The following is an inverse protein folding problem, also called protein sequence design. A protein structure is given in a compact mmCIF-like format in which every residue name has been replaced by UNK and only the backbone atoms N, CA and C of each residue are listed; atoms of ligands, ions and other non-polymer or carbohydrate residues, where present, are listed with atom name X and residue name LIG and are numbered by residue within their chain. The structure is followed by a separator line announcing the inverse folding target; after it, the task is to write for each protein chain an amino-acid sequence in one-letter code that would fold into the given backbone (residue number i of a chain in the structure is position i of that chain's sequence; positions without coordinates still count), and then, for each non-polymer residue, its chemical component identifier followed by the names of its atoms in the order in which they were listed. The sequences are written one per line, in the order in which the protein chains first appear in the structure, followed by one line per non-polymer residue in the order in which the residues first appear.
data_IF_501491629558
#
_entry.id   IF_501491629558
#
_cell.length_a   1.000
_cell.length_b   1.000
_cell.length_c   1.000
_cell.angle_alpha   90.00
_cell.angle_beta   90.00
_cell.angle_gamma   90.00
#
_symmetry.space_group_name_H-M   'P 1'
#
loop_
_entity.id
_entity.type
_entity.pdbx_description
1 polymer ?
#
# COMPACT_ATOMS: atom_id res chain seq x y z
N UNK A 1 -3.87 8.84 -25.29
CA UNK A 1 -5.50 8.57 -24.81
C UNK A 1 -5.07 9.93 -23.89
N UNK A 2 -6.26 10.48 -23.29
CA UNK A 2 -6.17 11.50 -22.25
C UNK A 2 -5.64 10.99 -21.04
N UNK A 3 -5.26 11.57 -20.35
CA UNK A 3 -4.30 11.26 -18.74
C UNK A 3 -5.97 11.48 -17.96
N UNK A 4 -6.51 10.61 -17.20
CA UNK A 4 -7.78 10.93 -16.16
C UNK A 4 -6.94 11.49 -15.17
N UNK A 5 -7.64 13.13 -14.89
CA UNK A 5 -7.54 13.74 -13.94
C UNK A 5 -7.68 13.31 -12.34
N UNK A 6 -6.94 13.83 -11.60
CA UNK A 6 -7.37 13.48 -9.74
C UNK A 6 -8.40 14.43 -9.62
N UNK A 7 -9.64 13.44 -8.83
CA UNK A 7 -10.44 14.38 -8.22
C UNK A 7 -10.16 15.61 -6.92
N UNK A 8 -9.38 15.26 -6.32
CA UNK A 8 -8.74 16.19 -5.13
C UNK A 8 -7.80 16.68 -5.86
N UNK A 9 -7.56 17.93 -5.38
CA UNK A 9 -6.89 18.85 -6.01
C UNK A 9 -6.65 19.91 -4.60
N UNK A 10 -5.28 20.21 -4.20
CA UNK A 10 -4.70 21.03 -3.37
C UNK A 10 -5.13 22.61 -3.30
N UNK A 11 -5.64 22.92 -1.73
CA UNK A 11 -6.50 23.86 -1.40
C UNK A 11 -5.82 24.55 -0.87
N UNK A 12 -6.77 26.16 0.04
CA UNK A 12 -6.32 26.70 1.19
C UNK A 12 -5.40 26.31 2.79
N UNK A 13 -6.09 24.88 2.52
CA UNK A 13 -5.79 24.25 4.15
C UNK A 13 -4.60 23.00 4.08
N UNK A 14 -4.64 22.93 2.83
CA UNK A 14 -3.34 21.36 2.24
C UNK A 14 -2.30 21.25 3.20
N UNK A 15 -1.69 22.25 3.14
CA UNK A 15 -0.33 22.76 3.53
C UNK A 15 -0.36 22.71 5.21
N UNK A 16 -1.24 23.37 5.50
CA UNK A 16 -2.02 22.91 7.05
C UNK A 16 -1.96 21.54 8.04
N UNK A 17 -2.80 21.07 6.99
CA UNK A 17 -2.99 19.34 7.30
C UNK A 17 -1.38 18.98 6.60
N UNK A 18 -0.67 19.11 5.88
CA UNK A 18 0.74 18.33 6.02
C UNK A 18 1.67 18.47 7.33
N UNK A 19 1.15 19.84 7.67
CA UNK A 19 2.19 20.34 8.99
C UNK A 19 1.58 20.12 9.85
N UNK A 20 0.13 19.38 10.00
CA UNK A 20 -0.15 18.79 11.72
C UNK A 20 0.06 17.96 11.10
N UNK A 21 0.09 16.52 10.41
CA UNK A 21 0.72 15.46 9.72
C UNK A 21 1.78 15.34 10.39
N UNK A 22 2.94 15.96 10.24
CA UNK A 22 4.37 16.02 10.46
C UNK A 22 4.43 15.80 12.05
N UNK A 23 3.89 17.14 12.64
CA UNK A 23 3.58 17.09 14.08
C UNK A 23 3.41 15.64 14.45
N UNK A 24 2.39 15.26 14.83
CA UNK A 24 1.49 13.72 14.85
C UNK A 24 2.59 12.95 14.50
N UNK A 25 3.05 13.22 13.43
CA UNK A 25 4.43 11.67 13.42
C UNK A 25 5.67 12.17 14.00
N UNK A 26 6.16 13.04 14.21
CA UNK A 26 6.75 13.52 15.40
C UNK A 26 6.59 13.15 17.07
N UNK A 27 5.38 12.78 17.27
CA UNK A 27 5.07 12.90 18.42
C UNK A 27 5.08 11.28 18.72
N UNK A 28 4.61 10.54 17.84
CA UNK A 28 4.38 8.80 18.02
C UNK A 28 6.09 8.84 17.97
N UNK A 29 6.79 9.21 16.76
CA UNK A 29 8.06 8.88 16.72
C UNK A 29 9.21 8.65 17.99
N UNK A 30 8.87 10.15 18.79
CA UNK A 30 9.10 9.97 19.79
C UNK A 30 8.97 9.20 21.24
N UNK A 31 8.37 8.39 20.76
CA UNK A 31 7.11 7.49 21.72
C UNK A 31 7.49 5.54 21.16
N UNK A 32 8.12 5.38 20.35
CA UNK A 32 7.90 4.30 19.05
C UNK A 32 8.24 2.85 19.97
N UNK A 33 9.63 3.80 20.68
CA UNK A 33 11.01 2.32 21.61
C UNK A 33 9.80 2.08 22.49
N UNK A 34 8.51 3.04 22.92
CA UNK A 34 8.13 2.33 24.58
C UNK A 34 6.86 1.64 24.38
N UNK A 35 6.39 2.36 23.55
CA UNK A 35 4.90 2.52 22.89
C UNK A 35 5.22 1.29 21.26
N UNK A 36 5.06 0.11 20.89
CA UNK A 36 5.32 -0.23 19.43
C UNK A 36 4.56 -0.73 18.72
N UNK A 37 2.94 -0.12 19.53
CA UNK A 37 2.00 0.01 19.02
C UNK A 37 1.60 1.89 18.14
N UNK A 38 2.21 2.36 18.24
CA UNK A 38 2.34 3.81 17.06
C UNK A 38 3.34 3.81 16.40
N UNK A 39 4.17 1.60 16.21
CA UNK A 39 4.04 2.03 15.05
C UNK A 39 3.32 2.11 13.49
N UNK A 40 2.00 1.50 13.95
CA UNK A 40 0.99 1.66 13.06
C UNK A 40 0.63 2.92 12.96
N UNK A 41 0.61 4.00 13.65
CA UNK A 41 0.21 5.03 13.68
C UNK A 41 0.92 6.19 13.08
N UNK A 42 2.75 5.91 13.18
CA UNK A 42 3.42 6.68 12.37
C UNK A 42 3.37 6.13 10.46
N UNK A 43 2.81 4.73 10.32
CA UNK A 43 2.67 4.36 9.22
C UNK A 43 1.28 5.28 8.58
N UNK A 44 -0.23 5.20 9.39
CA UNK A 44 -1.27 5.99 8.96
C UNK A 44 -0.87 7.27 8.52
N UNK A 45 -0.65 8.23 9.68
CA UNK A 45 -0.37 9.24 9.25
C UNK A 45 0.56 9.64 8.55
N UNK A 46 1.93 8.99 8.14
CA UNK A 46 2.91 9.11 6.70
C UNK A 46 2.17 8.76 5.46
N UNK A 47 1.53 8.09 5.52
CA UNK A 47 0.54 7.67 4.34
C UNK A 47 -0.38 8.62 4.07
N UNK A 48 -1.40 9.04 5.05
CA UNK A 48 -1.87 10.10 4.48
C UNK A 48 -1.40 11.92 4.38
N UNK A 49 -0.28 11.88 5.19
CA UNK A 49 0.88 12.99 4.55
C UNK A 49 0.99 12.89 3.18
N UNK A 50 1.69 11.76 2.83
CA UNK A 50 1.87 11.28 1.39
C UNK A 50 0.92 11.80 0.44
N UNK A 51 -0.77 11.60 0.88
CA UNK A 51 -1.90 11.68 0.17
C UNK A 51 -1.76 12.94 0.17
N UNK A 52 -1.89 13.56 1.21
CA UNK A 52 -1.84 15.31 0.68
C UNK A 52 -0.70 16.18 -0.11
N UNK A 53 0.65 15.64 0.31
CA UNK A 53 1.68 15.95 -0.76
C UNK A 53 1.63 15.66 -1.81
N UNK A 54 0.82 14.86 -2.50
CA UNK A 54 0.62 14.09 -3.77
C UNK A 54 -0.73 15.34 -4.36
N UNK A 55 -1.03 16.20 -3.37
CA UNK A 55 -2.11 17.49 -4.17
C UNK A 55 -1.36 18.58 -4.52
N UNK A 56 -0.12 18.64 -3.83
CA UNK A 56 0.81 19.79 -4.14
C UNK A 56 1.52 19.43 -5.08
N UNK A 57 2.32 18.20 -5.50
CA UNK A 57 3.17 17.24 -5.45
C UNK A 57 2.63 16.25 -6.65
N UNK A 58 2.31 16.61 -7.47
CA UNK A 58 1.15 15.34 -8.14
C UNK A 58 2.06 14.28 -8.86
N UNK A 59 3.31 14.40 -9.05
CA UNK A 59 4.12 13.33 -10.05
C UNK A 59 5.69 12.96 -8.94
N UNK A 60 5.06 13.55 -7.77
CA UNK A 60 5.65 12.77 -6.80
C UNK A 60 7.63 13.40 -6.79
N UNK A 61 7.88 14.59 -7.20
CA UNK A 61 8.70 15.06 -7.72
C UNK A 61 10.01 15.25 -6.57
N UNK A 62 9.06 15.60 -5.10
CA UNK A 62 9.73 16.07 -4.32
C UNK A 62 10.36 15.05 -2.94
N UNK A 63 11.53 15.41 -2.76
CA UNK A 63 11.99 14.20 -1.80
C UNK A 63 11.00 14.04 -0.06
N UNK A 64 10.26 14.94 0.26
CA UNK A 64 9.34 15.33 1.70
C UNK A 64 8.29 14.55 1.30
N UNK A 65 7.41 14.42 -0.43
CA UNK A 65 6.76 13.00 -0.84
C UNK A 65 7.70 11.82 -0.65
N UNK A 66 8.60 11.74 -0.96
CA UNK A 66 9.46 10.22 -1.29
C UNK A 66 9.64 9.74 0.53
N UNK A 67 9.62 10.88 0.90
CA UNK A 67 10.78 10.69 2.54
C UNK A 67 9.14 10.26 3.57
N UNK A 68 7.97 10.29 2.90
CA UNK A 68 6.76 10.44 3.85
C UNK A 68 6.30 8.75 3.53
N UNK A 69 6.24 8.64 2.49
CA UNK A 69 6.16 7.25 1.64
C UNK A 69 6.84 5.67 2.35
N UNK A 70 8.20 6.36 2.32
CA UNK A 70 9.76 6.01 2.98
C UNK A 70 8.97 5.10 4.54
N UNK A 71 8.57 6.44 5.54
CA UNK A 71 8.18 6.06 6.37
C UNK A 71 7.36 5.67 6.87
N UNK A 72 6.10 5.87 5.65
CA UNK A 72 4.93 4.88 6.17
C UNK A 72 5.10 3.72 5.88
N UNK A 73 6.17 2.71 4.61
CA UNK A 73 6.50 1.70 4.34
C UNK A 73 7.44 1.08 5.91
N UNK A 74 8.41 1.65 6.37
CA UNK A 74 9.17 1.02 7.41
C UNK A 74 8.02 1.31 8.73
N UNK A 75 7.51 2.00 8.86
CA UNK A 75 6.78 1.99 10.32
C UNK A 75 5.86 1.05 10.51
N UNK A 76 4.93 0.82 9.05
CA UNK A 76 3.90 -0.19 8.93
C UNK A 76 4.85 -1.92 8.65
N UNK A 77 5.87 -2.06 8.59
CA UNK A 77 6.64 -3.33 8.27
C UNK A 77 7.44 -3.54 9.85
N UNK A 78 7.56 -2.37 10.00
CA UNK A 78 8.20 -2.64 11.81
C UNK A 78 7.13 -2.89 12.89
N UNK A 79 5.86 -2.45 12.44
CA UNK A 79 4.42 -2.74 13.35
C UNK A 79 4.55 -4.36 13.21
N UNK A 80 4.62 -4.74 11.84
CA UNK A 80 4.58 -6.51 11.50
C UNK A 80 5.35 -7.22 12.12
N UNK A 81 6.63 -6.67 12.71
CA UNK A 81 8.12 -6.97 12.20
C UNK A 81 8.01 -7.70 13.95
N UNK A 82 7.23 -6.34 15.03
CA UNK A 82 7.19 -6.65 15.70
C UNK A 82 6.51 -7.71 16.72
N UNK A 83 5.39 -8.34 15.69
CA UNK A 83 3.82 -9.52 16.10
C UNK A 83 5.01 -10.76 15.71
N UNK A 84 5.66 -10.55 14.74
CA UNK A 84 6.29 -11.82 14.53
C UNK A 84 7.89 -12.17 14.60
N UNK A 85 8.24 -11.76 15.80
CA UNK A 85 9.78 -11.86 16.28
C UNK A 85 9.44 -12.56 17.67
N UNK A 86 10.60 -13.66 18.30
CA UNK A 86 10.74 -14.36 19.49
C UNK A 86 11.46 -13.62 20.26
N UNK A 87 12.51 -12.22 19.63
CA UNK A 87 13.06 -11.06 20.82
C UNK A 87 12.19 -10.56 21.55
N UNK A 88 12.75 -9.89 22.59
CA UNK A 88 11.61 -9.05 23.40
C UNK A 88 12.13 -7.74 23.46
N UNK A 89 12.86 -7.28 22.67
CA UNK A 89 13.25 -6.05 22.12
C UNK A 89 14.26 -6.58 20.77
N UNK A 90 14.21 -5.77 19.67
CA UNK A 90 15.19 -5.88 18.46
C UNK A 90 15.29 -4.78 17.27
N UNK A 91 16.26 -4.60 16.61
CA UNK A 91 16.84 -3.64 15.87
C UNK A 91 15.94 -3.18 15.19
N UNK A 92 15.20 -2.00 14.17
CA UNK A 92 14.46 -2.22 13.10
C UNK A 92 14.83 -0.34 12.80
N UNK A 93 14.69 -0.03 11.60
CA UNK A 93 14.82 1.60 11.07
C UNK A 93 13.51 2.13 10.89
N UNK A 94 13.23 3.20 11.27
CA UNK A 94 11.84 3.48 10.74
C UNK A 94 12.35 5.27 10.95
N UNK A 95 12.97 5.83 10.00
CA UNK A 95 13.60 6.89 9.69
C UNK A 95 14.67 7.19 10.30
N UNK A 96 15.16 6.19 11.53
CA UNK A 96 16.50 6.22 12.34
C UNK A 96 16.31 4.92 12.74
N UNK A 97 17.35 4.16 13.17
CA UNK A 97 18.04 3.11 13.79
C UNK A 97 17.18 3.11 15.39
N UNK A 98 16.08 2.16 15.60
CA UNK A 98 15.34 2.25 16.93
C UNK A 98 15.48 0.71 17.20
N UNK A 99 15.26 0.70 18.92
CA UNK A 99 14.85 -0.47 19.40
C UNK A 99 13.80 -0.63 19.63
N UNK A 100 13.13 -1.40 19.22
CA UNK A 100 11.42 -1.81 19.44
C UNK A 100 11.25 -2.83 20.12
N UNK A 101 10.31 -2.63 20.91
CA UNK A 101 9.79 -3.85 21.65
C UNK A 101 9.06 -4.93 20.73
N UNK A 102 8.87 -6.26 21.12
CA UNK A 102 8.08 -7.24 20.16
C UNK A 102 6.42 -6.80 20.95
N UNK A 103 5.67 -7.11 20.36
CA UNK A 103 3.94 -7.41 20.71
C UNK A 103 3.32 -8.81 20.78
N UNK A 104 2.31 -8.52 21.25
CA UNK A 104 1.50 -10.13 20.73
C UNK A 104 0.52 -9.34 19.34
N UNK A 105 0.27 -9.92 18.33
CA UNK A 105 -0.54 -9.66 17.29
C UNK A 105 -2.27 -9.11 17.92
N UNK A 106 -2.52 -8.31 16.99
CA UNK A 106 -3.63 -7.43 17.44
C UNK A 106 -5.17 -7.22 16.52
N UNK A 107 -5.77 -7.18 16.80
CA UNK A 107 -7.07 -6.71 15.88
C UNK A 107 -6.52 -6.13 14.51
N UNK A 108 -5.38 -5.05 14.83
CA UNK A 108 -5.31 -4.16 13.54
C UNK A 108 -4.04 -5.06 12.85
N UNK A 109 -3.51 -6.37 12.93
CA UNK A 109 -2.73 -6.90 12.43
C UNK A 109 -3.31 -7.36 11.10
N UNK A 110 -4.52 -7.02 10.62
CA UNK A 110 -5.23 -7.42 9.38
C UNK A 110 -4.69 -7.42 7.94
N UNK A 111 -5.00 -7.95 7.18
CA UNK A 111 -4.73 -8.14 5.47
C UNK A 111 -4.83 -6.30 5.51
N UNK A 112 -5.92 -4.97 5.32
CA UNK A 112 -5.80 -3.96 4.73
C UNK A 112 -4.61 -3.07 5.41
N UNK A 113 -3.92 -3.25 6.88
CA UNK A 113 -2.68 -2.75 7.09
C UNK A 113 -2.09 -3.55 6.57
N UNK A 114 -1.76 -4.78 6.33
CA UNK A 114 -0.65 -5.18 5.93
C UNK A 114 -0.38 -5.29 4.06
N UNK A 115 -1.67 -4.83 3.39
CA UNK A 115 -1.38 -4.51 1.97
C UNK A 115 -0.78 -2.65 1.91
N UNK A 116 -1.34 -1.73 2.49
CA UNK A 116 -1.24 -0.43 3.30
C UNK A 116 0.50 -0.30 3.36
N UNK A 117 1.41 -1.14 4.04
CA UNK A 117 2.44 -1.38 3.92
C UNK A 117 3.38 -2.02 3.42
N UNK A 118 3.09 -2.98 2.31
CA UNK A 118 3.86 -3.57 1.53
C UNK A 118 3.92 -3.13 0.33
N UNK A 119 2.37 -2.50 0.04
CA UNK A 119 2.40 -1.09 -1.18
C UNK A 119 2.91 -0.17 -1.25
N UNK A 120 3.13 0.23 0.15
CA UNK A 120 3.96 1.46 0.04
C UNK A 120 5.78 0.85 0.51
N UNK A 121 5.83 -0.29 0.89
CA UNK A 121 7.51 -0.78 0.63
C UNK A 121 7.92 -1.10 -0.59
N UNK A 122 6.86 -1.69 -1.38
CA UNK A 122 7.61 -1.98 -3.19
C UNK A 122 7.57 -0.54 -3.88
N UNK A 123 6.56 0.74 -3.70
CA UNK A 123 6.83 1.62 -4.42
C UNK A 123 7.87 2.39 -4.33
N UNK A 124 8.58 2.33 -2.82
CA UNK A 124 9.90 2.45 -2.49
C UNK A 124 11.43 2.09 -2.78
N UNK A 125 10.89 0.54 -3.64
CA UNK A 125 11.74 -0.36 -3.45
C UNK A 125 12.44 -1.15 -2.31
N UNK A 126 12.23 -0.74 -1.42
CA UNK A 126 12.60 -1.45 -0.11
C UNK A 126 12.25 -2.87 0.37
N UNK A 127 13.50 -3.23 -0.26
CA UNK A 127 13.04 -5.11 -0.92
C UNK A 127 13.18 -5.89 0.83
N UNK A 128 13.91 -5.25 1.56
CA UNK A 128 13.79 -6.02 2.73
C UNK A 128 12.39 -6.08 4.10
N UNK A 129 11.96 -5.02 3.61
CA UNK A 129 10.59 -4.17 3.90
C UNK A 129 9.58 -5.35 3.30
N UNK A 130 9.30 -5.45 2.27
CA UNK A 130 8.66 -6.37 1.33
C UNK A 130 8.89 -8.05 1.57
N UNK A 131 10.31 -8.44 2.21
CA UNK A 131 10.72 -9.26 2.61
C UNK A 131 9.76 -9.65 3.86
N UNK A 132 10.56 -8.83 4.90
CA UNK A 132 9.65 -9.03 5.92
C UNK A 132 7.85 -9.08 6.33
N UNK A 133 7.93 -8.42 5.40
CA UNK A 133 5.89 -8.24 5.17
C UNK A 133 5.30 -9.83 4.95
N UNK A 134 6.42 -10.10 3.62
CA UNK A 134 6.76 -11.52 3.36
C UNK A 134 6.64 -12.52 4.21
N UNK A 135 7.14 -12.53 5.61
CA UNK A 135 7.11 -13.99 6.50
C UNK A 135 6.01 -13.73 7.11
N UNK A 136 4.93 -12.59 7.29
CA UNK A 136 4.51 -12.69 8.22
C UNK A 136 2.99 -13.75 8.17
N UNK A 137 3.11 -14.72 8.96
CA UNK A 137 1.90 -15.73 8.93
C UNK A 137 0.20 -15.01 8.46
N UNK A 138 -0.34 -15.74 7.12
CA UNK A 138 -1.14 -15.32 6.92
C UNK A 138 -2.53 -16.02 7.78
N UNK A 139 -2.45 -17.13 8.29
CA UNK A 139 -3.10 -17.32 9.61
C UNK A 139 -3.14 -16.58 10.90
N UNK A 140 -1.86 -15.53 11.27
CA UNK A 140 -2.39 -14.67 12.45
C UNK A 140 -2.24 -13.64 11.29
N UNK A 141 -3.05 -13.43 10.17
CA UNK A 141 -3.64 -11.91 10.12
C UNK A 141 -5.08 -12.71 10.43
N UNK A 142 -5.46 -14.03 9.99
CA UNK A 142 -6.99 -14.46 9.97
C UNK A 142 -6.99 -14.51 11.76
N UNK A 143 -6.46 -14.76 11.85
CA UNK A 143 -6.92 -15.15 13.67
C UNK A 143 -6.75 -13.89 14.73
N UNK A 144 -5.81 -12.96 14.34
CA UNK A 144 -5.54 -11.68 15.44
C UNK A 144 -6.12 -10.48 14.69
N UNK A 145 -6.29 -10.10 13.14
CA UNK A 145 -6.61 -9.07 12.49
C UNK A 145 -8.59 -9.00 13.17
N UNK A 146 -9.19 -8.03 12.18
CA UNK A 146 -10.67 -7.78 12.03
C UNK A 146 -11.31 -9.38 10.88
N UNK A 147 -12.63 -9.13 10.95
CA UNK A 147 -13.54 -9.80 10.38
C UNK A 147 -13.06 -9.40 8.76
N UNK A 148 -12.81 -9.94 8.18
CA UNK A 148 -12.88 -9.80 6.46
C UNK A 148 -12.64 -10.27 5.81
N UNK A 149 -13.43 -10.72 4.44
CA UNK A 149 -13.92 -11.55 3.59
C UNK A 149 -12.44 -12.78 3.37
N UNK A 150 -12.75 -14.04 2.91
CA UNK A 150 -11.74 -14.90 2.38
C UNK A 150 -10.99 -13.79 1.21
N UNK A 151 -11.14 -13.58 0.35
CA UNK A 151 -10.50 -12.85 -0.64
C UNK A 151 -9.09 -12.12 0.05
N UNK A 152 -9.87 -11.32 1.16
CA UNK A 152 -8.56 -10.52 1.32
C UNK A 152 -7.04 -11.27 1.87
N UNK A 153 -7.46 -12.83 2.31
CA UNK A 153 -6.48 -13.53 2.51
C UNK A 153 -5.96 -14.44 2.01
N UNK A 154 -6.71 -14.78 0.97
CA UNK A 154 -6.22 -15.76 -0.28
C UNK A 154 -5.52 -14.03 -1.10
N UNK A 155 -5.96 -13.52 -0.99
CA UNK A 155 -4.76 -12.26 -1.95
C UNK A 155 -3.99 -12.16 -1.72
N UNK A 156 -3.54 -11.82 0.01
CA UNK A 156 -2.36 -11.47 0.57
C UNK A 156 -1.44 -13.15 0.13
N UNK A 157 -2.15 -13.97 0.82
CA UNK A 157 -1.24 -15.82 -0.06
C UNK A 157 -0.59 -15.28 -1.37
N UNK A 158 -1.67 -15.22 -2.50
CA UNK A 158 -0.69 -14.65 -3.98
C UNK A 158 0.13 -13.36 -4.06
N UNK A 159 -0.17 -12.54 -2.99
CA UNK A 159 1.13 -11.37 -2.95
C UNK A 159 2.40 -11.99 -2.62
N UNK A 160 2.26 -12.67 -1.43
CA UNK A 160 3.46 -13.23 -0.50
C UNK A 160 3.96 -14.50 -1.49
N UNK A 161 3.10 -14.97 -2.56
CA UNK A 161 3.79 -15.65 -3.31
C UNK A 161 4.52 -15.57 -4.51
N UNK A 162 4.22 -14.41 -4.82
CA UNK A 162 4.32 -13.50 -6.04
C UNK A 162 6.09 -13.13 -5.51
N UNK A 163 6.28 -12.49 -4.40
CA UNK A 163 7.24 -11.32 -4.06
C UNK A 163 8.56 -12.46 -3.64
N UNK A 164 7.78 -13.73 -2.83
CA UNK A 164 8.79 -14.52 -2.50
C UNK A 164 9.27 -15.59 -3.95
N UNK A 165 8.81 -15.46 -5.04
CA UNK A 165 9.15 -16.10 -6.59
C UNK A 165 8.56 -17.68 -6.24
N UNK A 166 7.88 -17.92 -5.33
CA UNK A 166 7.59 -19.76 -5.37
C UNK A 166 6.12 -19.90 -6.57
N UNK A 167 6.31 -21.12 -6.58
CA UNK A 167 5.33 -21.88 -7.49
C UNK A 167 3.99 -21.70 -7.09
N UNK A 168 2.68 -22.23 -7.86
CA UNK A 168 1.56 -22.18 -8.09
C UNK A 168 0.89 -20.97 -7.75
N UNK A 169 1.08 -19.93 -8.39
CA UNK A 169 0.71 -18.39 -8.27
C UNK A 169 -0.32 -18.09 -8.80
N UNK A 170 -0.35 -18.69 -10.06
CA UNK A 170 -1.86 -18.40 -10.69
C UNK A 170 -3.02 -18.93 -9.84
N UNK A 171 -3.19 -20.19 -10.00
CA UNK A 171 -4.08 -20.17 -9.03
C UNK A 171 -4.95 -19.82 -7.86
N UNK A 172 -3.34 -19.39 -6.86
CA UNK A 172 -3.51 -18.22 -6.08
C UNK A 172 -4.62 -16.76 -6.64
N UNK A 173 -3.82 -16.64 -7.17
CA UNK A 173 -4.68 -15.14 -7.98
C UNK A 173 -6.14 -15.36 -8.41
N UNK A 174 -6.02 -16.46 -8.93
CA UNK A 174 -7.38 -16.85 -9.59
C UNK A 174 -8.37 -16.99 -8.42
N UNK A 175 -7.69 -17.73 -7.09
CA UNK A 175 -8.80 -17.65 -6.35
C UNK A 175 -9.10 -16.83 -5.10
N UNK A 176 -8.27 -16.02 -4.94
CA UNK A 176 -8.86 -14.58 -4.76
C UNK A 176 -9.58 -14.09 -5.04
N UNK A 177 -9.70 -13.84 -6.83
CA UNK A 177 -10.78 -13.30 -8.12
C UNK A 177 -11.77 -13.82 -7.49
N UNK A 178 -11.76 -15.41 -7.94
CA UNK A 178 -13.43 -16.14 -7.72
C UNK A 178 -14.09 -15.40 -6.06
N UNK A 179 -12.89 -15.47 -5.17
CA UNK A 179 -14.00 -15.15 -3.88
C UNK A 179 -14.60 -13.17 -3.93
N UNK A 180 -14.49 -12.62 -4.58
CA UNK A 180 -14.64 -11.69 -4.56
C UNK A 180 -16.00 -11.35 -5.28
N UNK A 181 -16.84 -12.74 -5.37
CA UNK A 181 -17.79 -12.89 -6.35
C UNK A 181 -19.00 -12.26 -4.90
N UNK A 182 -19.67 -11.16 -5.44
CA UNK A 182 -20.55 -10.61 -4.55
C UNK A 182 -21.73 -11.18 -4.30
N UNK A 183 -22.45 -12.49 -4.50
CA UNK A 183 -23.02 -13.65 -3.47
C UNK A 183 -22.31 -14.40 -2.52
N UNK A 184 -20.98 -14.08 -2.71
CA UNK A 184 -20.47 -15.08 -1.29
C UNK A 184 -19.46 -14.11 -0.53
N UNK A 185 -19.74 -12.56 -0.11
CA UNK A 185 -19.53 -11.74 0.35
C UNK A 185 -19.91 -11.51 1.94
N UNK A 186 -19.39 -11.06 2.79
CA UNK A 186 -20.08 -11.84 3.97
C UNK A 186 -20.20 -10.34 4.71
N UNK A 187 -18.61 -9.41 4.49
CA UNK A 187 -17.96 -8.49 5.50
C UNK A 187 -18.41 -6.82 4.16
N UNK A 188 -17.73 -7.28 3.01
CA UNK A 188 -17.62 -6.47 2.54
C UNK A 188 -19.10 -5.69 1.21
N UNK A 189 -19.15 -4.82 1.17
CA UNK A 189 -19.79 -4.32 -0.03
C UNK A 189 -19.13 -5.10 -1.60
N UNK A 190 -20.13 -5.36 -2.51
CA UNK A 190 -19.44 -5.58 -4.08
C UNK A 190 -18.47 -4.22 -4.54
N UNK A 191 -19.08 -3.54 -4.18
CA UNK A 191 -18.10 -2.45 -4.88
C UNK A 191 -16.56 -2.52 -4.28
N UNK A 192 -16.62 -2.17 -2.97
CA UNK A 192 -14.73 -2.99 -2.30
C UNK A 192 -14.43 -3.69 -2.89
N UNK A 193 -14.94 -5.11 -2.86
CA UNK A 193 -13.99 -6.09 -3.51
C UNK A 193 -14.12 -5.79 -4.88
N UNK A 194 -15.08 -5.21 -5.42
CA UNK A 194 -14.84 -5.32 -7.25
C UNK A 194 -14.27 -3.79 -7.52
N UNK A 195 -14.09 -2.64 -6.60
CA UNK A 195 -13.51 -1.87 -7.57
C UNK A 195 -11.78 -1.14 -6.71
N UNK A 196 -11.75 -1.98 -5.58
CA UNK A 196 -10.42 -1.46 -5.24
C UNK A 196 -9.70 -2.62 -5.15
N UNK A 197 -10.25 -3.96 -5.08
CA UNK A 197 -8.87 -5.25 -4.78
C UNK A 197 -9.06 -5.85 -6.14
N UNK A 198 -10.14 -6.49 -6.57
CA UNK A 198 -10.36 -6.98 -7.69
C UNK A 198 -9.59 -6.49 -9.25
N UNK A 199 -9.55 -5.46 -9.30
CA UNK A 199 -8.78 -4.42 -10.65
C UNK A 199 -7.23 -4.54 -9.96
N UNK A 200 -6.69 -4.75 -8.98
CA UNK A 200 -5.27 -5.36 -8.36
C UNK A 200 -4.93 -6.65 -8.32
N UNK A 201 -5.64 -7.21 -8.59
CA UNK A 201 -5.76 -9.01 -8.78
C UNK A 201 -5.33 -8.85 -10.05
N UNK A 202 -6.15 -8.42 -11.27
CA UNK A 202 -6.10 -8.34 -12.31
C UNK A 202 -4.45 -8.26 -13.19
N UNK A 203 -4.47 -7.14 -12.35
CA UNK A 203 -3.03 -5.84 -13.12
C UNK A 203 -1.84 -7.20 -12.51
N UNK A 204 -1.57 -7.96 -11.53
CA UNK A 204 -0.68 -8.86 -11.11
C UNK A 204 -0.41 -10.31 -11.87
N UNK A 205 -2.42 -10.16 -12.19
CA UNK A 205 -2.02 -11.54 -13.20
C UNK A 205 -1.47 -11.37 -14.49
N UNK A 206 -1.31 -10.25 -15.17
CA UNK A 206 -1.55 -10.01 -16.61
C UNK A 206 0.06 -9.63 -16.61
N UNK A 207 0.51 -8.74 -15.04
CA UNK A 207 1.87 -8.77 -15.14
C UNK A 207 2.77 -10.00 -14.61
N UNK A 208 2.70 -10.81 -13.93
CA UNK A 208 3.27 -12.21 -14.13
C UNK A 208 3.28 -13.07 -15.27
N UNK A 209 2.06 -12.58 -16.33
CA UNK A 209 2.18 -13.08 -17.61
C UNK A 209 3.08 -12.26 -18.81
N UNK A 210 3.53 -11.32 -18.16
CA UNK A 210 4.19 -10.71 -19.12
C UNK A 210 3.30 -10.30 -20.62
N UNK A 211 2.31 -9.76 -20.03
CA UNK A 211 0.57 -9.16 -21.20
C UNK A 211 0.64 -7.85 -21.10
N UNK A 212 2.37 -7.02 -20.94
CA UNK A 212 2.34 -5.53 -20.79
C UNK A 212 1.27 -4.59 -22.15
N UNK A 213 0.12 -5.06 -23.20
CA UNK A 213 -1.11 -4.65 -23.36
C UNK A 213 -2.27 -4.54 -22.53
N UNK A 214 -2.31 -6.25 -22.13
CA UNK A 214 -3.75 -6.22 -21.55
C UNK A 214 -3.16 -5.53 -20.08
N UNK A 215 -2.22 -5.24 -19.80
CA UNK A 215 -1.89 -4.81 -18.33
C UNK A 215 -2.08 -3.53 -18.43
N UNK A 216 -1.57 -2.73 -19.46
CA UNK A 216 -1.90 -1.14 -19.69
C UNK A 216 -3.69 -1.08 -19.39
N UNK A 217 -4.01 -1.80 -20.46
CA UNK A 217 -5.62 -2.02 -20.60
C UNK A 217 -6.21 -2.04 -19.39
N UNK A 218 -5.64 -3.27 -18.08
CA UNK A 218 -6.62 -2.96 -16.74
C UNK A 218 -6.02 -2.13 -16.13
N UNK A 219 -4.77 -1.19 -15.74
CA UNK A 219 -4.35 -0.34 -15.24
C UNK A 219 -4.93 1.05 -15.68
N UNK A 220 -5.14 1.32 -16.81
CA UNK A 220 -6.37 2.39 -17.20
C UNK A 220 -7.71 1.77 -16.35
N UNK A 221 -8.28 0.82 -16.24
CA UNK A 221 -9.64 0.68 -15.92
C UNK A 221 -9.53 0.60 -14.52
N UNK A 222 -8.35 0.05 -13.68
CA UNK A 222 -8.23 -0.22 -12.42
C UNK A 222 -8.25 1.69 -11.91
N UNK A 223 -7.68 2.67 -12.25
CA UNK A 223 -7.45 3.77 -12.04
C UNK A 223 -9.18 4.73 -12.26
N UNK A 224 -9.25 4.39 -13.04
CA UNK A 224 -11.46 4.69 -13.69
C UNK A 224 -12.22 3.91 -12.26
N UNK A 225 -12.12 2.79 -12.18
CA UNK A 225 -13.07 2.36 -10.97
C UNK A 225 -12.07 2.67 -9.91
N UNK A 226 -11.27 3.30 -9.30
CA UNK A 226 -10.78 3.83 -8.11
C UNK A 226 -11.30 5.27 -8.14
N UNK A 227 -11.24 6.16 -9.00
CA UNK A 227 -11.82 7.07 -9.16
C UNK A 227 -13.17 7.08 -8.95
N UNK A 228 -14.32 6.09 -9.73
CA UNK A 228 -15.55 6.30 -9.38
C UNK A 228 -15.75 5.45 -8.02
N UNK A 229 -15.05 4.83 -7.22
CA UNK A 229 -15.52 4.25 -6.22
C UNK A 229 -15.59 5.84 -4.87
N UNK A 230 -13.99 6.40 -5.20
CA UNK A 230 -13.74 7.64 -4.36
C UNK A 230 -14.78 8.68 -4.24
N UNK A 231 -15.32 8.85 -5.74
CA UNK A 231 -15.82 9.95 -6.40
C UNK A 231 -17.48 9.67 -6.00
N UNK A 232 -18.00 8.25 -5.49
CA UNK A 232 -19.33 8.09 -5.63
C UNK A 232 -19.97 8.75 -4.60
N UNK A 233 -19.53 9.34 -3.59
CA UNK A 233 -20.12 10.31 -2.78
C UNK A 233 -19.38 11.22 -2.22
N UNK A 234 -19.68 12.50 -1.43
CA UNK A 234 -18.70 13.55 -1.05
C UNK A 234 -18.22 12.98 0.25
N UNK A 235 -18.65 12.20 1.21
CA UNK A 235 -17.69 11.36 2.13
C UNK A 235 -16.91 10.70 1.93
N UNK A 236 -17.06 9.59 0.58
CA UNK A 236 -15.58 9.32 0.13
C UNK A 236 -14.91 10.67 -0.35
N UNK A 237 -15.03 11.50 -1.66
CA UNK A 237 -14.30 12.11 -2.18
C UNK A 237 -13.46 12.94 -1.25
N UNK A 238 -13.92 13.28 -0.32
CA UNK A 238 -12.76 13.80 0.66
C UNK A 238 -11.50 13.20 1.61
N UNK A 239 -11.90 11.74 0.99
CA UNK A 239 -11.07 10.82 2.06
C UNK A 239 -9.33 10.50 1.51
N UNK A 240 -8.50 11.12 2.47
CA UNK A 240 -7.23 11.25 1.50
C UNK A 240 -6.57 9.86 0.55
N UNK A 241 -7.38 8.81 1.20
CA UNK A 241 -7.04 7.62 0.84
C UNK A 241 -7.53 7.15 -0.40
N UNK A 242 -8.42 8.28 -1.30
CA UNK A 242 -8.96 8.54 -2.85
C UNK A 242 -8.20 9.40 -3.48
N UNK A 243 -6.94 10.03 -2.84
CA UNK A 243 -6.16 11.10 -3.88
C UNK A 243 -4.89 10.57 -4.44
N UNK A 244 -4.79 8.55 -4.49
CA UNK A 244 -3.86 8.16 -5.36
C UNK A 244 -4.28 6.77 -5.45
N UNK A 245 -3.73 6.01 -6.34
CA UNK A 245 -4.33 4.99 -6.64
C UNK A 245 -3.22 3.86 -6.51
N UNK A 246 -2.83 3.67 -5.30
CA UNK A 246 -1.76 2.89 -4.19
C UNK A 246 -1.33 1.19 -4.77
N UNK A 247 -2.19 0.53 -4.75
CA UNK A 247 -2.03 -0.58 -5.17
C UNK A 247 -1.79 -0.94 -6.83
N UNK A 248 -2.51 -0.06 -7.55
CA UNK A 248 -2.04 -0.06 -8.79
C UNK A 248 -0.71 0.91 -9.53
N UNK A 249 -0.11 1.92 -8.73
CA UNK A 249 1.31 2.79 -8.58
C UNK A 249 2.05 1.67 -8.19
N UNK A 250 2.28 0.77 -7.05
CA UNK A 250 2.96 -0.50 -7.08
C UNK A 250 3.23 -1.00 -8.19
N UNK A 251 1.94 -1.79 -8.15
CA UNK A 251 2.50 -2.75 -9.29
C UNK A 251 2.53 -2.59 -10.78
N UNK A 252 2.30 -1.17 -10.90
CA UNK A 252 2.89 -0.18 -12.21
C UNK A 252 4.45 0.10 -11.60
N UNK A 253 4.86 0.11 -10.42
CA UNK A 253 6.36 0.57 -10.58
C UNK A 253 6.93 -0.90 -10.71
N UNK A 254 6.64 -1.99 -10.33
CA UNK A 254 6.77 -3.46 -10.53
C UNK A 254 7.33 -3.96 -11.39
N UNK A 255 6.17 -3.84 -12.30
CA UNK A 255 6.02 -3.18 -14.07
C UNK A 255 7.26 -2.71 -14.31
N UNK A 256 7.24 -1.67 -14.23
CA UNK A 256 8.58 -0.70 -15.11
C UNK A 256 9.70 -0.98 -14.49
N UNK A 257 9.89 -2.02 -13.20
CA UNK A 257 11.42 -2.13 -13.00
C UNK A 257 11.80 -3.70 -13.39
N UNK A 258 10.80 -4.39 -13.94
CA UNK A 258 11.19 -5.94 -15.03
C UNK A 258 11.14 -5.47 -16.61
N UNK A 259 10.79 -3.99 -16.78
CA UNK A 259 11.19 -3.80 -18.06
C UNK A 259 9.82 -4.12 -18.91
N UNK A 260 8.59 -4.39 -18.28
CA UNK A 260 7.16 -3.99 -19.09
C UNK A 260 7.06 -2.49 -19.08
N UNK A 261 6.43 -1.93 -20.23
CA UNK A 261 6.27 -0.94 -20.75
C UNK A 261 5.05 -0.94 -19.50
N UNK A 262 4.95 0.51 -19.11
CA UNK A 262 4.06 1.52 -18.64
C UNK A 262 3.62 2.36 -19.27
N UNK A 263 2.32 2.81 -20.25
CA UNK A 263 2.12 3.91 -20.78
C UNK A 263 1.29 4.32 -20.20
N UNK A 264 0.20 4.19 -19.88
CA UNK A 264 -1.07 4.91 -18.98
C UNK A 264 -0.47 5.74 -17.97
N UNK A 265 -0.59 7.07 -17.90
CA UNK A 265 -0.69 8.24 -17.19
C UNK A 265 -2.13 8.56 -16.60
N UNK A 266 -1.76 8.97 -15.67
CA UNK A 266 -2.84 9.62 -14.38
C UNK A 266 -2.97 10.23 -13.29
N UNK A 267 -2.84 11.49 -13.17
CA UNK A 267 -2.73 12.24 -11.74
C UNK A 267 -2.77 11.16 -10.38
N UNK A 268 -3.44 10.32 -10.69
CA UNK A 268 -3.36 9.07 -9.60
C UNK A 268 -2.73 8.24 -9.36
N UNK A 269 -1.70 8.18 -10.12
CA UNK A 269 -0.19 7.17 -10.19
C UNK A 269 0.74 7.99 -10.62
N UNK A 270 1.24 8.52 -9.40
CA UNK A 270 2.38 9.59 -9.27
C UNK A 270 3.54 8.71 -10.34
N UNK A 271 4.32 9.68 -11.31
CA UNK A 271 5.07 9.46 -12.15
C UNK A 271 6.70 8.79 -11.70
N UNK A 272 7.13 9.80 -10.59
CA UNK A 272 8.46 9.31 -9.87
C UNK A 272 7.86 7.98 -8.73
N UNK A 273 6.92 7.39 -8.16
CA UNK A 273 6.77 6.49 -7.64
C UNK A 273 6.94 5.34 -8.56
N UNK A 274 6.49 5.37 -9.82
CA UNK A 274 6.56 4.51 -10.85
C UNK A 274 7.78 4.24 -11.72
N UNK A 275 8.25 5.42 -11.70
CA UNK A 275 9.92 4.99 -12.37
C UNK A 275 10.95 5.51 -11.48
N UNK A 276 10.66 5.15 -10.17
CA UNK A 276 11.86 5.55 -9.04
C UNK A 276 12.87 6.64 -8.86
N UNK A 277 12.20 7.73 -9.98
CA UNK A 277 13.07 8.80 -9.61
C UNK A 277 13.15 9.43 -8.36
N UNK A 278 14.09 9.96 -7.79
CA UNK A 278 13.93 10.44 -6.74
C UNK A 278 13.57 9.28 -5.51
N UNK A 279 13.70 8.47 -5.47
CA UNK A 279 13.28 7.24 -4.37
C UNK A 279 15.11 7.19 -3.11
N UNK A 280 14.64 7.45 -2.33
CA UNK A 280 15.97 7.02 -1.30
C UNK A 280 16.43 5.72 -1.72
N UNK A 281 17.65 5.50 -2.06
CA UNK A 281 18.35 4.39 -2.60
C UNK A 281 18.61 3.42 -1.48
N UNK A 282 17.27 2.18 -1.00
CA UNK A 282 18.22 2.07 0.58
C UNK A 282 19.49 0.99 0.56
N UNK A 283 20.27 1.51 0.93
CA UNK A 283 21.45 0.28 1.28
C UNK A 283 21.01 -1.02 1.23
N UNK A 284 21.37 -1.65 0.62
CA UNK A 284 21.24 -2.58 0.53
C UNK A 284 22.16 -4.03 1.73
#
# INVERSE_FOLDING_TARGET
MTPTPRHAASDATTEGTVSALSAVIEEFSGNIGVLPNFALQIAKQSMTRTEYLLLQDPAAENESTNSSLLLAAQAGSAFFAAANTDEEEFNYVVGSQLSIKSIRPTSNHDPANWLNALWASVICRARHLVDDLCQFPVETLRSAGGTFDEYMYAWVEALQTYFRGEDELYPKINRSIELTDPDSLQHATPEIALYRYYPTMKLLFNLAAGKAEQFNADLQESVELHQSFWTANHERSIKPEGFFALGPTALAAVAHDTGMAVGYQSDYLPKHFIDGAGMPRTAD
#
